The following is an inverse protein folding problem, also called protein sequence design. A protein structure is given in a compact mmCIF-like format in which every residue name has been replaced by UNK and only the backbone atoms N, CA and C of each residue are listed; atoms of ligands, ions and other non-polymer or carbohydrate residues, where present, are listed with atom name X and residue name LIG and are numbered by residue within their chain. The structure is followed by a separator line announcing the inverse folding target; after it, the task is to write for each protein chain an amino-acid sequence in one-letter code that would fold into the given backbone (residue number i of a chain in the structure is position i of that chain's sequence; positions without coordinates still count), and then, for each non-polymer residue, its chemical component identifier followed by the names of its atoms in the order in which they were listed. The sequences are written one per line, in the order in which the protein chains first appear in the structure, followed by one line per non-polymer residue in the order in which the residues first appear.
data_IF_094094903377
#
_entry.id   IF_094094903377
#
_cell.length_a   1.000
_cell.length_b   1.000
_cell.length_c   1.000
_cell.angle_alpha   90.00
_cell.angle_beta   90.00
_cell.angle_gamma   90.00
#
_symmetry.space_group_name_H-M   'P 1'
#
loop_
_entity.id
_entity.type
_entity.pdbx_description
1 polymer ?
#
# COMPACT_ATOMS: atom_id res chain seq x y z
N UNK A 1 7.76 16.44 -19.18
CA UNK A 1 6.00 16.45 -18.58
C UNK A 1 6.70 16.11 -16.79
N UNK A 2 5.62 16.83 -15.94
CA UNK A 2 6.39 17.12 -14.74
C UNK A 2 6.54 15.92 -13.74
N UNK A 3 8.15 16.38 -13.31
CA UNK A 3 8.43 15.68 -12.11
C UNK A 3 6.96 15.82 -10.80
N UNK A 4 6.32 17.25 -10.55
CA UNK A 4 5.10 16.74 -9.96
C UNK A 4 3.75 15.70 -9.97
N UNK A 5 3.90 15.58 -11.37
CA UNK A 5 2.92 14.65 -11.48
C UNK A 5 3.20 13.44 -11.57
N UNK A 6 4.21 13.03 -11.15
CA UNK A 6 4.48 11.84 -10.00
C UNK A 6 4.32 11.67 -8.49
N UNK A 7 3.99 13.08 -7.82
CA UNK A 7 3.95 13.39 -6.42
C UNK A 7 2.75 13.47 -6.07
N UNK A 8 1.57 14.09 -7.61
CA UNK A 8 0.23 14.24 -7.52
C UNK A 8 -0.57 12.63 -7.75
N UNK A 9 0.32 12.06 -8.79
CA UNK A 9 -0.29 10.61 -9.37
C UNK A 9 -0.29 9.17 -7.56
N UNK A 10 1.32 9.88 -7.26
CA UNK A 10 1.28 8.97 -5.71
C UNK A 10 0.50 9.42 -4.66
N UNK A 11 0.04 10.52 -4.72
CA UNK A 11 -1.05 10.95 -3.74
C UNK A 11 -2.18 10.83 -4.00
N UNK A 12 -2.90 10.75 -4.68
CA UNK A 12 -4.10 10.18 -5.34
C UNK A 12 -3.83 8.58 -5.11
N UNK A 13 -3.04 8.05 -6.00
CA UNK A 13 -2.45 6.39 -5.61
C UNK A 13 -2.79 5.97 -4.53
N UNK A 14 -2.09 6.61 -3.29
CA UNK A 14 -1.85 6.41 -1.78
C UNK A 14 -3.28 6.83 -1.32
N UNK A 15 -4.33 7.80 -1.51
CA UNK A 15 -5.62 8.10 -1.25
C UNK A 15 -5.88 7.20 -1.80
N UNK A 16 -6.31 6.40 -2.80
CA UNK A 16 -6.87 5.17 -3.56
C UNK A 16 -6.62 4.03 -2.57
N UNK A 17 -5.54 3.86 -1.89
CA UNK A 17 -5.05 2.87 -1.38
C UNK A 17 -5.82 2.37 -0.25
N UNK A 18 -6.09 3.49 0.42
CA UNK A 18 -6.17 4.34 1.81
C UNK A 18 -7.81 4.47 2.28
N UNK A 19 -8.20 4.22 1.11
CA UNK A 19 -9.96 4.83 0.83
C UNK A 19 -10.15 4.31 -0.05
N UNK A 20 -10.76 2.77 -0.43
CA UNK A 20 -10.82 2.30 -1.55
C UNK A 20 -12.36 2.46 -2.11
N UNK A 21 -12.90 2.83 -1.00
CA UNK A 21 -14.70 3.27 -1.25
C UNK A 21 -15.01 4.18 -1.20
N UNK A 22 -14.13 5.25 -0.24
CA UNK A 22 -14.88 6.65 -0.40
C UNK A 22 -14.22 7.38 -1.34
N UNK A 23 -15.15 8.31 -2.11
CA UNK A 23 -14.31 9.38 -3.21
C UNK A 23 -14.12 10.45 -2.03
N UNK A 24 -15.07 10.80 -1.22
CA UNK A 24 -14.99 12.12 -0.47
C UNK A 24 -13.76 12.12 0.90
N UNK A 25 -13.62 10.68 1.25
CA UNK A 25 -12.82 10.50 1.89
C UNK A 25 -11.18 10.70 1.23
N UNK A 26 -11.24 10.43 -0.19
CA UNK A 26 -9.76 10.67 -0.97
C UNK A 26 -9.70 12.20 -1.45
N UNK A 27 -10.79 12.90 -1.73
CA UNK A 27 -10.36 14.38 -1.86
C UNK A 27 -10.37 15.32 -0.71
N UNK A 28 -11.30 15.01 0.62
CA UNK A 28 -10.12 15.45 1.88
C UNK A 28 -8.93 15.12 2.01
N UNK A 29 -8.75 14.13 1.78
CA UNK A 29 -7.18 13.74 2.20
C UNK A 29 -6.59 14.14 1.26
N UNK A 30 -6.50 14.42 -0.28
CA UNK A 30 -5.84 15.48 -1.07
C UNK A 30 -5.70 16.83 -0.73
N UNK A 31 -6.94 17.23 -0.45
CA UNK A 31 -7.24 18.66 -0.23
C UNK A 31 -6.27 18.91 1.10
N UNK A 32 -6.22 18.42 2.23
CA UNK A 32 -5.68 18.50 3.41
C UNK A 32 -3.74 18.60 2.76
N UNK A 33 -3.81 17.58 1.89
CA UNK A 33 -2.20 17.54 1.83
C UNK A 33 -1.55 18.47 1.18
N UNK A 34 -2.47 18.42 -0.34
CA UNK A 34 -2.28 20.01 -1.23
C UNK A 34 -2.03 21.00 -0.10
N UNK A 35 -2.98 21.56 1.04
CA UNK A 35 -2.77 22.99 1.72
C UNK A 35 -1.98 22.89 2.30
N UNK A 36 -1.61 21.79 3.28
CA UNK A 36 0.29 21.77 3.28
C UNK A 36 1.37 22.05 2.91
N UNK A 37 1.50 21.33 1.76
CA UNK A 37 2.45 21.59 0.57
C UNK A 37 2.17 23.30 0.28
N UNK A 38 1.38 24.29 0.49
CA UNK A 38 1.68 25.62 0.13
C UNK A 38 1.87 26.05 0.85
N UNK A 39 1.80 25.62 2.54
CA UNK A 39 2.43 26.45 3.76
C UNK A 39 3.96 26.28 3.47
N UNK A 40 4.41 24.99 3.50
CA UNK A 40 5.57 25.06 3.31
C UNK A 40 6.94 25.09 2.27
N UNK A 41 5.78 25.39 1.34
CA UNK A 41 6.47 26.01 0.17
C UNK A 41 5.04 26.98 -0.36
N UNK A 42 5.53 28.39 0.28
CA UNK A 42 4.03 29.42 -0.46
C UNK A 42 4.65 30.20 -1.83
N UNK A 43 5.75 29.90 -1.91
CA UNK A 43 6.38 30.21 -3.54
C UNK A 43 5.01 29.28 -4.40
N UNK A 44 4.59 28.23 -4.14
CA UNK A 44 3.71 27.40 -4.59
C UNK A 44 2.84 28.06 -5.18
N UNK A 45 2.08 27.99 -6.52
CA UNK A 45 0.17 28.86 -6.29
C UNK A 45 -0.30 27.16 -6.38
N UNK A 46 -2.09 27.51 -6.27
CA UNK A 46 -2.75 26.32 -6.40
C UNK A 46 -2.79 25.59 -7.73
N UNK A 47 -2.59 26.00 -8.89
CA UNK A 47 -2.29 25.34 -9.96
C UNK A 47 -1.05 24.06 -10.12
N UNK A 48 0.17 24.79 -9.75
CA UNK A 48 1.29 24.79 -9.52
C UNK A 48 1.59 23.59 -8.65
N UNK A 49 0.62 23.29 -7.52
CA UNK A 49 0.57 22.28 -6.47
C UNK A 49 -0.15 21.35 -6.90
N UNK A 50 -1.51 21.56 -7.41
CA UNK A 50 -2.65 20.71 -7.97
C UNK A 50 -2.44 20.27 -9.21
N UNK A 51 -1.55 20.47 -9.90
CA UNK A 51 -1.19 20.10 -11.44
C UNK A 51 0.06 19.50 -11.93
N UNK A 52 0.81 19.96 -10.67
CA UNK A 52 2.00 19.59 -10.85
C UNK A 52 2.88 20.84 -11.74
N UNK A 53 2.39 21.91 -12.12
CA UNK A 53 3.11 22.27 -12.92
C UNK A 53 4.67 23.25 -12.01
N UNK A 54 5.31 23.00 -13.02
CA UNK A 54 6.57 23.64 -12.42
C UNK A 54 6.81 25.64 -12.23
N UNK A 55 7.22 26.20 -11.60
CA UNK A 55 7.22 27.46 -10.85
C UNK A 55 7.73 28.68 -12.39
N UNK A 56 7.18 29.51 -12.86
CA UNK A 56 7.87 30.27 -13.62
C UNK A 56 9.66 31.05 -13.28
N UNK A 57 10.49 30.48 -13.48
CA UNK A 57 11.62 31.14 -13.49
C UNK A 57 12.59 30.00 -12.54
N UNK A 58 11.67 28.74 -12.35
CA UNK A 58 12.80 28.05 -11.42
C UNK A 58 13.39 27.40 -12.39
N UNK A 59 14.76 27.02 -11.84
CA UNK A 59 15.61 25.92 -12.84
C UNK A 59 15.01 24.65 -12.61
N UNK A 60 15.49 23.72 -13.56
CA UNK A 60 15.38 22.48 -13.59
C UNK A 60 15.90 21.72 -12.18
N UNK A 61 17.27 22.24 -12.32
CA UNK A 61 17.89 21.41 -10.96
C UNK A 61 16.59 22.06 -9.34
N UNK A 62 16.35 23.06 -9.37
CA UNK A 62 15.65 23.22 -8.44
C UNK A 62 14.49 22.68 -8.51
N UNK A 63 13.47 22.39 -9.09
CA UNK A 63 13.01 22.03 -9.60
C UNK A 63 12.84 20.25 -9.20
N UNK A 64 13.75 19.52 -9.29
CA UNK A 64 14.67 18.38 -9.33
C UNK A 64 14.31 18.07 -7.79
N UNK A 65 15.58 19.04 -7.02
CA UNK A 65 15.36 18.99 -5.60
C UNK A 65 14.19 19.41 -5.23
N UNK A 66 13.79 20.05 -5.14
CA UNK A 66 11.83 19.97 -4.62
C UNK A 66 11.31 19.13 -4.91
N UNK A 67 11.10 18.39 -6.01
CA UNK A 67 10.67 17.09 -6.50
C UNK A 67 11.14 16.22 -5.42
N UNK A 68 12.57 15.91 -5.59
CA UNK A 68 12.92 14.60 -4.67
C UNK A 68 12.93 15.23 -3.47
N UNK A 69 13.14 16.30 -2.65
CA UNK A 69 13.07 16.58 -1.37
C UNK A 69 11.73 16.34 -0.56
N UNK A 70 11.01 16.31 -1.55
CA UNK A 70 9.12 16.37 -1.23
C UNK A 70 9.00 15.00 -1.59
N UNK A 71 9.54 14.20 -2.15
CA UNK A 71 9.29 12.20 -2.41
C UNK A 71 10.22 12.58 -0.96
N UNK A 72 11.17 12.76 -0.63
CA UNK A 72 12.07 11.90 0.73
C UNK A 72 11.52 12.63 1.68
N UNK A 73 10.10 13.91 2.03
CA UNK A 73 9.53 14.35 2.68
C UNK A 73 8.48 13.48 3.06
N UNK A 74 7.93 13.01 2.10
CA UNK A 74 6.93 11.71 1.90
C UNK A 74 7.62 10.71 3.02
N UNK A 75 8.99 10.59 3.13
CA UNK A 75 9.82 9.35 3.79
C UNK A 75 10.41 10.46 5.46
N UNK A 76 10.59 12.05 5.25
CA UNK A 76 11.28 12.12 6.51
C UNK A 76 9.83 12.58 7.35
N UNK A 77 8.66 13.23 6.75
CA UNK A 77 8.05 14.04 7.76
C UNK A 77 7.40 13.12 8.22
N UNK A 78 7.04 11.45 8.17
CA UNK A 78 6.31 10.71 9.01
C UNK A 78 7.70 10.78 9.94
N UNK A 79 8.36 10.50 10.70
CA UNK A 79 9.62 10.32 11.01
C UNK A 79 10.61 11.32 11.61
N UNK A 80 10.35 12.55 11.27
CA UNK A 80 11.23 14.02 11.72
C UNK A 80 9.97 15.19 11.85
N UNK A 81 9.36 14.56 11.33
CA UNK A 81 8.02 16.21 11.76
C UNK A 81 7.33 16.21 12.97
N UNK A 82 7.64 15.09 14.30
CA UNK A 82 7.52 14.95 15.47
C UNK A 82 8.55 15.72 16.13
N UNK A 83 9.36 16.50 16.04
CA UNK A 83 10.07 16.75 16.80
C UNK A 83 10.33 18.55 16.89
N UNK A 84 10.09 19.31 15.61
CA UNK A 84 10.62 21.09 16.16
C UNK A 84 9.86 21.95 15.35
N UNK A 85 9.76 22.39 15.65
CA UNK A 85 9.09 24.38 15.12
C UNK A 85 7.97 24.80 14.54
N UNK A 86 7.43 25.27 16.27
CA UNK A 86 6.18 25.31 16.29
C UNK A 86 5.07 26.89 14.93
N UNK A 87 5.04 26.33 13.89
CA UNK A 87 4.69 27.07 13.20
C UNK A 87 3.78 25.91 12.02
N UNK A 88 4.12 24.40 12.20
CA UNK A 88 3.20 23.86 11.91
C UNK A 88 1.72 23.59 13.13
N UNK A 89 1.67 24.63 14.37
CA UNK A 89 0.68 24.75 15.53
C UNK A 89 -0.76 25.36 14.83
N UNK A 90 -0.33 26.28 14.10
CA UNK A 90 -1.65 27.27 13.35
C UNK A 90 -2.36 26.34 12.28
N UNK A 91 -2.02 24.72 11.71
CA UNK A 91 -2.43 24.31 10.93
C UNK A 91 -2.98 23.08 11.22
N UNK A 92 -2.33 22.37 12.02
CA UNK A 92 -2.34 21.11 12.87
C UNK A 92 -4.00 21.85 14.25
N UNK A 93 -3.74 23.13 13.78
CA UNK A 93 -5.48 23.55 14.55
C UNK A 93 -7.05 23.26 13.29
N UNK A 94 -6.44 23.07 12.19
CA UNK A 94 -8.18 22.61 11.76
C UNK A 94 -7.81 21.60 12.45
N UNK A 95 -9.88 21.36 12.75
CA UNK A 95 -10.08 20.76 13.74
C UNK A 95 -10.24 19.26 13.39
N UNK A 96 -9.74 18.96 11.83
CA UNK A 96 -10.11 17.55 11.33
C UNK A 96 -8.06 17.41 11.02
N UNK A 97 -7.82 17.66 10.93
CA UNK A 97 -6.06 17.34 10.48
C UNK A 97 -5.64 16.18 10.84
N UNK A 98 -5.45 15.69 12.44
CA UNK A 98 -4.92 15.36 12.94
C UNK A 98 -5.69 13.69 12.82
N UNK A 99 -7.31 13.90 13.27
CA UNK A 99 -8.29 12.31 12.71
C UNK A 99 -8.18 12.56 11.67
N UNK A 100 -8.03 12.74 10.27
CA UNK A 100 -7.99 12.34 8.81
C UNK A 100 -6.34 11.75 8.89
N UNK A 101 -5.45 12.67 9.80
CA UNK A 101 -4.56 11.53 9.19
C UNK A 101 -4.04 10.35 9.94
N UNK A 102 -4.54 10.71 11.32
CA UNK A 102 -4.95 8.96 12.01
C UNK A 102 -5.89 7.85 11.38
N UNK A 103 -6.44 8.74 10.79
CA UNK A 103 -7.84 7.98 9.92
C UNK A 103 -6.99 6.90 8.96
N UNK A 104 -6.20 7.99 8.19
CA UNK A 104 -5.28 8.00 6.76
C UNK A 104 -4.01 6.52 7.26
N UNK A 105 -3.59 6.67 8.32
CA UNK A 105 -2.58 6.10 9.33
C UNK A 105 -3.15 4.70 9.06
N UNK A 106 -4.52 4.18 9.96
CA UNK A 106 -5.04 3.55 10.17
C UNK A 106 -5.33 2.46 9.05
N UNK A 107 -6.05 3.51 7.98
CA UNK A 107 -6.18 2.70 6.61
C UNK A 107 -5.42 2.20 5.30
N UNK A 108 -4.01 2.81 5.72
CA UNK A 108 -3.05 2.51 5.14
C UNK A 108 -2.88 1.27 6.35
N UNK A 109 -2.08 1.21 7.28
CA UNK A 109 -1.87 -0.07 7.87
C UNK A 109 -2.93 -1.15 7.38
N UNK A 110 -4.17 -1.08 7.53
CA UNK A 110 -5.23 -2.30 7.15
C UNK A 110 -5.27 -2.93 5.53
N UNK A 111 -5.12 -1.90 4.61
CA UNK A 111 -4.61 -1.71 3.59
C UNK A 111 -3.03 -2.66 2.99
N UNK A 112 -2.06 -1.85 4.03
CA UNK A 112 -0.87 -3.07 3.80
C UNK A 112 -0.77 -4.56 4.52
N UNK A 113 -1.72 -4.68 5.83
CA UNK A 113 -2.26 -5.87 5.83
C UNK A 113 -3.14 -7.24 4.95
N UNK A 114 -3.68 -6.47 4.00
CA UNK A 114 -4.03 -6.84 3.16
C UNK A 114 -3.66 -7.45 1.88
N UNK A 115 -2.60 -6.30 1.69
CA UNK A 115 -1.92 -6.99 0.25
C UNK A 115 -0.22 -7.75 0.89
N UNK A 116 -0.28 -7.52 2.15
CA UNK A 116 0.37 -8.91 2.58
C UNK A 116 -0.41 -10.40 3.25
N UNK A 117 -1.13 -10.26 2.86
CA UNK A 117 -1.78 -11.60 2.64
C UNK A 117 -1.84 -12.59 1.16
N UNK A 118 -2.31 -10.99 0.14
CA UNK A 118 -1.73 -11.67 -1.31
C UNK A 118 -0.64 -12.08 -1.78
N UNK A 119 0.51 -11.18 -0.83
CA UNK A 119 1.59 -11.54 -1.09
C UNK A 119 2.31 -12.59 -0.67
N UNK A 120 2.00 -13.32 0.24
CA UNK A 120 1.70 -14.56 1.17
C UNK A 120 1.25 -15.81 0.29
N UNK A 121 -0.22 -15.39 0.13
CA UNK A 121 -0.62 -16.58 -0.61
C UNK A 121 0.04 -16.85 -2.01
N UNK A 122 0.68 -15.64 -2.97
CA UNK A 122 1.69 -15.82 -3.68
C UNK A 122 2.88 -16.78 -3.51
N UNK A 123 3.58 -16.20 -2.43
CA UNK A 123 4.39 -17.08 -2.08
C UNK A 123 4.45 -18.53 -1.47
N UNK A 124 3.41 -18.50 -1.18
CA UNK A 124 2.93 -20.35 -0.57
C UNK A 124 2.89 -21.36 -2.06
N UNK A 125 2.18 -20.54 -2.97
CA UNK A 125 1.91 -21.21 -4.09
C UNK A 125 2.84 -21.67 -4.69
N UNK A 126 3.87 -20.29 -5.10
CA UNK A 126 4.88 -20.54 -5.91
C UNK A 126 6.27 -21.50 -5.52
N UNK A 127 5.73 -21.61 -3.35
CA UNK A 127 6.57 -22.59 -2.81
C UNK A 127 6.23 -24.28 -3.34
N UNK A 128 5.22 -24.24 -4.06
CA UNK A 128 4.17 -25.56 -4.40
C UNK A 128 4.63 -26.65 -3.46
N UNK A 129 4.17 -26.26 -2.03
CA UNK A 129 3.58 -27.01 -1.06
C UNK A 129 2.03 -27.97 -1.03
N UNK A 130 2.59 -29.50 -0.51
CA UNK A 130 1.07 -30.35 -0.79
C UNK A 130 0.16 -29.73 -0.50
N UNK A 131 -0.13 -28.62 0.85
CA UNK A 131 -0.72 -28.30 1.73
C UNK A 131 -1.82 -27.05 0.85
N UNK A 132 -1.17 -26.36 -0.17
CA UNK A 132 -1.51 -25.69 -1.16
C UNK A 132 -1.36 -23.95 -0.87
N UNK A 133 -1.55 -23.06 -1.15
CA UNK A 133 -2.26 -21.68 -0.73
C UNK A 133 -3.68 -21.46 0.06
N UNK A 134 -3.52 -20.73 1.04
CA UNK A 134 -4.97 -20.43 1.35
C UNK A 134 -4.52 -18.92 2.24
N UNK A 135 -5.96 -18.48 2.01
CA UNK A 135 -6.33 -17.35 2.60
C UNK A 135 -6.14 -17.50 4.23
N UNK A 136 -6.36 -18.39 4.84
CA UNK A 136 -5.82 -19.06 6.64
C UNK A 136 -4.77 -19.01 6.53
N UNK A 137 -3.53 -19.95 5.96
CA UNK A 137 -2.62 -19.62 6.05
C UNK A 137 -1.82 -18.18 5.61
N UNK A 138 -2.15 -17.49 4.94
CA UNK A 138 -1.56 -16.18 4.86
C UNK A 138 -2.23 -15.28 6.07
N UNK A 139 -2.98 -15.13 6.13
CA UNK A 139 -3.41 -14.57 7.16
C UNK A 139 -2.49 -15.11 8.86
N UNK A 140 -2.73 -15.93 8.78
CA UNK A 140 -1.40 -16.49 10.07
C UNK A 140 -0.08 -15.90 9.48
N UNK A 141 0.32 -16.07 8.43
CA UNK A 141 1.96 -15.83 8.01
C UNK A 141 1.76 -14.13 8.73
N UNK A 142 0.55 -13.33 7.84
CA UNK A 142 0.60 -11.99 8.10
C UNK A 142 0.64 -11.41 9.24
N UNK A 143 0.00 -12.08 10.42
CA UNK A 143 0.05 -12.18 11.85
C UNK A 143 1.56 -12.28 12.59
N UNK A 144 1.78 -13.60 12.24
CA UNK A 144 3.22 -14.15 12.41
C UNK A 144 4.37 -13.66 12.24
N UNK A 145 4.66 -13.34 10.97
CA UNK A 145 5.97 -12.99 10.53
C UNK A 145 5.89 -11.07 10.19
N UNK A 146 4.97 -10.96 9.44
CA UNK A 146 4.94 -9.59 9.14
C UNK A 146 4.20 -8.47 10.61
N UNK A 147 3.52 -9.00 10.95
CA UNK A 147 2.96 -8.29 12.20
C UNK A 147 4.00 -8.33 13.22
N UNK A 148 5.42 -9.18 13.65
CA UNK A 148 6.30 -8.97 14.30
C UNK A 148 7.62 -7.57 13.16
N UNK A 149 7.29 -7.58 12.41
CA UNK A 149 8.31 -6.30 11.82
C UNK A 149 7.67 -5.20 12.23
N UNK A 150 6.46 -5.08 11.89
CA UNK A 150 5.31 -3.65 12.40
C UNK A 150 5.40 -3.56 13.86
N UNK A 151 5.54 -4.45 15.00
CA UNK A 151 5.25 -4.87 16.46
C UNK A 151 5.04 -3.01 17.08
N UNK A 152 6.70 -2.73 16.66
CA UNK A 152 7.03 -1.07 17.46
C UNK A 152 5.84 -0.01 17.25
N UNK A 153 5.22 0.21 15.59
CA UNK A 153 4.23 0.77 15.58
C UNK A 153 3.28 0.50 15.82
N UNK A 154 2.83 -0.50 15.63
CA UNK A 154 1.46 -0.95 16.24
C UNK A 154 1.26 -0.89 17.86
N UNK A 155 2.28 -1.41 18.57
CA UNK A 155 2.34 -0.63 19.93
C UNK A 155 2.12 0.73 19.95
N UNK A 156 3.18 1.41 19.37
CA UNK A 156 2.79 3.14 19.57
C UNK A 156 1.74 3.52 19.26
N UNK A 157 0.90 2.90 17.89
CA UNK A 157 -0.16 3.51 17.95
C UNK A 157 -1.40 2.68 18.25
N UNK A 158 -1.33 1.91 19.20
CA UNK A 158 -2.23 1.11 19.53
C UNK A 158 -2.89 0.18 18.69
N UNK A 159 -2.57 -0.37 17.43
CA UNK A 159 -3.33 -0.79 16.44
C UNK A 159 -3.61 -1.83 16.48
N UNK A 160 -4.62 -2.66 16.45
CA UNK A 160 -5.18 -4.16 16.90
C UNK A 160 -4.17 -5.13 15.90
N UNK A 161 -3.83 -6.41 16.28
CA UNK A 161 -3.07 -6.97 15.51
C UNK A 161 -3.68 -9.16 15.87
N UNK A 162 -4.65 -9.41 15.33
CA UNK A 162 -5.23 -10.64 15.34
C UNK A 162 -5.57 -10.80 13.85
N UNK A 163 -5.78 -12.11 13.90
CA UNK A 163 -6.20 -12.85 12.94
C UNK A 163 -7.69 -12.42 12.12
N UNK A 164 -8.65 -12.18 13.42
CA UNK A 164 -10.07 -11.72 13.14
C UNK A 164 -9.76 -10.41 12.28
N UNK A 165 -9.24 -9.66 13.19
CA UNK A 165 -8.77 -8.36 12.41
C UNK A 165 -8.53 -7.80 11.11
N UNK A 166 -7.22 -8.78 10.94
CA UNK A 166 -6.40 -8.86 9.41
C UNK A 166 -7.45 -9.21 8.36
N UNK A 167 -8.32 -10.63 8.68
CA UNK A 167 -9.58 -11.20 7.87
C UNK A 167 -10.69 -10.05 7.65
N UNK A 168 -11.25 -9.43 8.55
CA UNK A 168 -12.38 -8.68 8.56
C UNK A 168 -12.22 -7.46 8.01
N UNK A 169 -11.18 -6.83 8.77
CA UNK A 169 -11.18 -5.53 8.89
C UNK A 169 -9.99 -4.44 7.56
N UNK A 170 -9.19 -6.18 7.37
CA UNK A 170 -7.98 -5.60 6.23
C UNK A 170 -8.20 -6.54 5.62
N UNK A 171 -8.44 -7.69 5.34
CA UNK A 171 -8.89 -8.50 3.82
C UNK A 171 -9.82 -8.05 3.38
N UNK A 172 -11.10 -8.12 4.11
CA UNK A 172 -12.41 -7.97 3.16
C UNK A 172 -12.13 -6.34 2.71
N UNK A 173 -12.13 -5.56 3.69
CA UNK A 173 -12.48 -4.05 3.85
C UNK A 173 -11.25 -3.42 2.30
N UNK A 174 -10.12 -3.91 2.07
CA UNK A 174 -9.48 -3.62 1.24
C UNK A 174 -8.79 -4.40 0.22
N UNK A 175 -9.57 -5.98 -0.07
CA UNK A 175 -9.35 -6.85 -1.33
C UNK A 175 -9.50 -5.98 -2.55
N UNK A 176 -9.98 -5.14 -2.92
CA UNK A 176 -10.25 -4.69 -4.29
C UNK A 176 -8.87 -3.74 -4.44
N UNK A 177 -7.96 -3.08 -3.69
CA UNK A 177 -6.85 -2.55 -3.72
C UNK A 177 -5.36 -3.68 -3.10
N UNK A 178 -5.96 -4.51 -2.62
CA UNK A 178 -5.03 -5.37 -2.28
C UNK A 178 -3.54 -5.91 -3.46
N UNK A 179 -3.42 -5.74 -4.46
CA UNK A 179 -2.50 -5.88 -5.60
C UNK A 179 -1.31 -5.06 -5.42
N UNK A 180 -2.15 -3.68 -5.12
CA UNK A 180 -1.43 -2.46 -4.96
C UNK A 180 -0.39 -2.27 -3.54
N UNK A 181 -1.45 -3.20 -2.51
CA UNK A 181 -0.35 -3.20 -1.64
C UNK A 181 0.25 -4.33 -1.07
N UNK A 182 0.37 -5.65 -2.23
CA UNK A 182 1.13 -6.27 -2.49
C UNK A 182 2.37 -6.18 -3.25
N UNK A 183 1.99 -5.23 -4.29
CA UNK A 183 3.45 -4.69 -4.96
C UNK A 183 4.29 -3.49 -3.87
N UNK A 184 3.52 -2.79 -3.06
CA UNK A 184 4.66 -1.98 -2.29
C UNK A 184 5.19 -2.84 -1.19
N UNK A 185 4.42 -3.95 -1.11
CA UNK A 185 5.72 -4.67 0.00
C UNK A 185 6.50 -5.70 -0.65
N UNK A 186 6.44 -5.81 -1.99
CA UNK A 186 6.89 -6.55 -2.89
C UNK A 186 8.46 -5.54 -2.84
N UNK A 187 7.75 -4.71 -2.77
CA UNK A 187 9.18 -3.43 -3.47
C UNK A 187 9.89 -3.48 -2.13
N UNK A 188 9.34 -3.22 -0.76
CA UNK A 188 9.53 -2.95 0.31
C UNK A 188 10.83 -4.06 0.58
N UNK A 189 10.24 -5.48 0.77
CA UNK A 189 10.93 -6.61 0.49
C UNK A 189 12.26 -6.75 -0.23
N UNK A 190 12.30 -6.31 -1.25
CA UNK A 190 13.64 -5.64 -2.45
C UNK A 190 14.32 -4.80 -2.32
N UNK A 191 14.36 -4.05 -1.15
CA UNK A 191 14.83 -3.00 -0.36
C UNK A 191 14.66 -1.72 -1.49
N UNK A 192 13.74 -1.44 -1.96
CA UNK A 192 12.90 -0.71 -2.62
C UNK A 192 13.78 -0.13 -3.90
N UNK A 193 13.67 -0.90 -4.87
CA UNK A 193 14.42 -0.97 -6.08
C UNK A 193 13.90 0.75 -6.29
N UNK A 194 14.82 1.56 -7.19
CA UNK A 194 14.13 2.85 -7.57
C UNK A 194 13.62 2.57 -8.85
N UNK A 195 13.90 1.83 -9.42
CA UNK A 195 13.33 1.66 -11.26
C UNK A 195 11.65 0.88 -10.61
N UNK A 196 11.30 0.55 -9.34
CA UNK A 196 9.67 0.06 -9.17
C UNK A 196 9.20 0.92 -8.54
N UNK A 197 10.11 2.27 -7.88
CA UNK A 197 9.67 3.37 -6.81
C UNK A 197 8.14 3.69 -7.07
N UNK A 198 6.95 3.94 -6.51
CA UNK A 198 5.46 4.23 -6.71
C UNK A 198 5.73 5.97 -6.89
N UNK A 199 6.96 6.49 -6.27
CA UNK A 199 7.29 7.80 -6.30
C UNK A 199 8.21 7.89 -7.79
N UNK A 200 8.72 7.84 -8.86
CA UNK A 200 8.97 8.36 -9.29
C UNK A 200 8.81 7.91 -10.71
N UNK A 201 8.62 8.71 -11.65
CA UNK A 201 8.27 8.42 -13.35
C UNK A 201 8.36 7.20 -13.63
N UNK A 202 9.65 6.98 -13.67
CA UNK A 202 9.79 5.36 -14.22
C UNK A 202 9.90 4.58 -13.38
N UNK A 203 9.92 5.12 -12.24
CA UNK A 203 9.17 3.50 -11.36
C UNK A 203 7.62 3.56 -11.42
N UNK A 204 7.10 4.19 -11.19
CA UNK A 204 5.59 4.67 -11.39
C UNK A 204 5.10 2.97 -12.40
N UNK A 205 5.03 3.16 -13.55
CA UNK A 205 4.73 1.81 -14.66
C UNK A 205 5.13 0.84 -14.26
N UNK A 206 6.35 0.44 -13.57
CA UNK A 206 6.86 -1.19 -13.37
C UNK A 206 6.30 -0.91 -11.76
N UNK A 207 6.06 -0.04 -11.46
CA UNK A 207 4.75 -0.72 -9.83
C UNK A 207 3.73 -0.72 -10.33
N UNK A 208 2.90 -0.25 -11.27
CA UNK A 208 1.66 -0.46 -12.01
C UNK A 208 1.70 -2.05 -12.57
N UNK A 209 2.85 -2.10 -13.11
CA UNK A 209 3.15 -3.46 -14.07
C UNK A 209 3.28 -4.43 -13.03
N UNK A 210 3.71 -4.28 -11.56
CA UNK A 210 3.93 -4.97 -10.39
C UNK A 210 2.69 -5.64 -10.21
N UNK A 211 1.76 -4.32 -10.10
CA UNK A 211 0.24 -4.54 -8.93
C UNK A 211 -0.44 -5.23 -9.75
N UNK A 212 -0.57 -5.04 -11.25
CA UNK A 212 -1.11 -5.94 -12.11
C UNK A 212 -1.14 -7.22 -12.35
N UNK A 213 0.44 -7.26 -11.88
CA UNK A 213 0.99 -8.77 -11.99
C UNK A 213 0.53 -9.89 -10.48
N UNK A 214 0.29 -8.97 -9.76
CA UNK A 214 -0.50 -9.51 -8.24
C UNK A 214 -1.80 -9.97 -8.95
N UNK A 215 -2.85 -8.45 -8.89
CA UNK A 215 -3.96 -8.81 -9.79
C UNK A 215 -4.36 -10.01 -10.85
N UNK A 216 -3.67 -10.66 -11.43
CA UNK A 216 -3.74 -11.13 -12.45
C UNK A 216 -3.43 -12.95 -11.73
N UNK A 217 -2.46 -13.04 -10.86
CA UNK A 217 -2.08 -13.63 -10.26
C UNK A 217 -3.67 -14.45 -9.03
N UNK A 218 -4.38 -13.16 -8.49
CA UNK A 218 -5.30 -13.41 -7.73
C UNK A 218 -6.51 -13.71 -8.05
N UNK A 219 -6.67 -13.05 -9.74
CA UNK A 219 -7.84 -14.08 -10.52
C UNK A 219 -7.61 -15.36 -10.93
N UNK A 220 -6.34 -15.66 -11.66
CA UNK A 220 -6.75 -17.21 -11.67
C UNK A 220 -6.08 -17.99 -10.75
N UNK A 221 -5.43 -17.47 -9.76
CA UNK A 221 -5.52 -18.63 -8.45
C UNK A 221 -6.91 -18.87 -8.09
N UNK A 222 -6.72 -20.01 -7.68
CA UNK A 222 -8.30 -21.28 -7.05
C UNK A 222 -7.00 -21.29 -5.50
N UNK A 223 -7.60 -21.24 -4.46
CA UNK A 223 -7.23 -21.18 -3.34
C UNK A 223 -7.71 -22.84 -3.15
N UNK A 224 -7.03 -23.91 -2.17
CA UNK A 224 -7.19 -25.28 -1.98
C UNK A 224 -8.83 -25.29 -1.95
N UNK A 225 -9.15 -26.18 -2.17
CA UNK A 225 -10.72 -26.73 -2.40
C UNK A 225 -11.55 -25.38 -2.70
N UNK A 226 -11.48 -24.33 -2.82
CA UNK A 226 -11.93 -23.25 -3.18
C UNK A 226 -13.06 -23.20 -4.66
N UNK A 227 -13.94 -23.24 -5.23
CA UNK A 227 -14.19 -22.71 -6.52
C UNK A 227 -14.21 -21.11 -6.96
N UNK A 228 -13.76 -20.85 -6.01
CA UNK A 228 -13.66 -19.08 -6.40
C UNK A 228 -12.56 -18.63 -6.41
N UNK A 229 -12.04 -17.56 -7.30
CA UNK A 229 -10.64 -17.23 -7.62
C UNK A 229 -10.17 -16.39 -6.14
N UNK A 230 -9.35 -16.32 -5.66
CA UNK A 230 -8.53 -15.13 -4.46
C UNK A 230 -9.12 -13.88 -4.81
N UNK A 231 -9.24 -13.30 -5.95
CA UNK A 231 -10.02 -11.88 -6.28
C UNK A 231 -10.97 -12.60 -7.44
N UNK A 232 -12.04 -12.04 -7.38
CA UNK A 232 -12.53 -11.70 -8.34
C UNK A 232 -12.37 -9.79 -8.86
N UNK A 233 -12.82 -10.43 -10.60
CA UNK A 233 -12.07 -9.48 -11.79
C UNK A 233 -13.08 -8.11 -11.45
N UNK A 234 -14.35 -8.07 -10.77
CA UNK A 234 -15.27 -7.11 -10.73
C UNK A 234 -15.15 -6.22 -9.57
N UNK A 235 -14.13 -6.96 -8.34
CA UNK A 235 -13.53 -6.24 -7.64
C UNK A 235 -12.58 -5.25 -7.49
N UNK A 236 -11.80 -5.53 -8.80
CA UNK A 236 -10.73 -5.09 -8.62
C UNK A 236 -10.27 -3.76 -9.88
N UNK A 237 -9.73 -3.11 -9.72
CA UNK A 237 -9.77 -2.29 -11.22
C UNK A 237 -9.48 -2.55 -12.15
N UNK A 238 -10.42 -1.67 -13.51
CA UNK A 238 -10.43 -2.47 -15.19
C UNK A 238 -8.43 -2.45 -15.21
N UNK A 239 -8.36 -3.36 -15.94
CA UNK A 239 -6.74 -3.48 -16.86
C UNK A 239 -7.16 -2.28 -18.13
N UNK A 240 -6.75 -1.01 -18.01
CA UNK A 240 -6.24 -0.09 -18.85
C UNK A 240 -5.71 -0.27 -20.52
N UNK A 241 -6.29 -0.60 -20.86
CA UNK A 241 -6.15 -1.16 -22.37
C UNK A 241 -5.24 0.18 -23.12
N UNK A 242 -5.03 1.61 -22.39
CA UNK A 242 -4.05 2.33 -22.91
C UNK A 242 -2.49 2.69 -22.14
N UNK A 243 -2.24 1.88 -20.91
CA UNK A 243 -1.44 1.15 -20.49
C UNK A 243 -0.37 0.39 -20.90
N UNK A 244 0.31 1.04 -21.51
CA UNK A 244 1.35 -0.46 -21.72
C UNK A 244 2.49 -0.95 -20.47
N UNK A 245 1.55 -1.89 -19.87
CA UNK A 245 2.23 -2.67 -19.14
C UNK A 245 3.49 -3.22 -19.39
N UNK A 246 4.90 -3.37 -18.85
CA UNK A 246 5.54 -4.26 -18.81
C UNK A 246 5.44 -5.52 -18.22
N UNK A 247 5.70 -6.82 -19.39
CA UNK A 247 5.48 -7.89 -18.52
C UNK A 247 6.59 -8.01 -17.91
N UNK A 248 6.43 -8.17 -16.37
CA UNK A 248 7.28 -8.40 -15.03
C UNK A 248 6.62 -9.90 -15.17
N UNK A 249 7.22 -11.35 -15.43
CA UNK A 249 7.61 -12.29 -15.20
C UNK A 249 8.56 -11.73 -13.52
N UNK A 250 7.63 -11.53 -12.67
CA UNK A 250 8.57 -11.87 -11.54
C UNK A 250 7.74 -12.74 -10.58
N UNK A 251 9.11 -13.44 -10.02
CA UNK A 251 8.41 -15.01 -9.22
C UNK A 251 8.96 -13.86 -8.01
N UNK A 252 7.92 -13.59 -6.92
CA UNK A 252 8.25 -13.68 -5.59
C UNK A 252 9.55 -14.61 -5.20
N UNK A 253 10.14 -13.70 -4.05
CA UNK A 253 11.19 -14.63 -3.17
C UNK A 253 10.37 -15.65 -2.76
N UNK A 254 11.18 -17.21 -2.69
CA UNK A 254 10.66 -18.32 -2.06
C UNK A 254 10.54 -17.62 -0.80
N UNK A 255 10.19 -18.52 -0.43
CA UNK A 255 9.95 -19.11 1.65
C UNK A 255 11.37 -19.44 2.12
N UNK A 256 11.65 -18.33 3.15
CA UNK A 256 12.94 -18.66 3.38
C UNK A 256 12.58 -19.72 4.80
N UNK A 257 13.69 -20.82 5.56
CA UNK A 257 13.70 -21.86 6.06
C UNK A 257 12.64 -21.49 7.42
N UNK A 258 12.86 -20.19 7.92
CA UNK A 258 12.48 -19.71 8.96
C UNK A 258 10.97 -19.41 8.52
N UNK A 259 10.00 -18.80 7.49
CA UNK A 259 8.77 -18.85 7.19
C UNK A 259 8.24 -19.86 7.04
N UNK A 260 9.20 -21.19 6.64
CA UNK A 260 8.78 -22.63 6.17
C UNK A 260 8.34 -22.87 7.64
N UNK A 261 9.13 -22.87 8.30
CA UNK A 261 8.95 -23.40 9.95
C UNK A 261 7.56 -22.57 10.63
N UNK A 262 7.77 -21.25 10.79
CA UNK A 262 6.41 -21.03 10.56
C UNK A 262 5.27 -21.60 10.38
N UNK A 263 5.05 -21.16 8.71
CA UNK A 263 4.08 -21.64 8.51
C UNK A 263 3.48 -23.46 8.50
N UNK A 264 4.57 -24.17 8.71
CA UNK A 264 4.52 -25.67 9.47
C UNK A 264 4.02 -25.82 10.84
N UNK A 265 3.76 -24.16 11.63
CA UNK A 265 3.20 -24.76 13.61
C UNK A 265 1.70 -23.66 12.82
N UNK A 266 0.95 -23.82 11.56
CA UNK A 266 -0.07 -23.41 11.20
C UNK A 266 -1.23 -24.74 11.54
N UNK A 267 -1.82 -24.81 12.43
CA UNK A 267 -2.97 -25.60 12.67
C UNK A 267 -4.52 -24.92 12.04
N UNK A 268 -5.32 -25.61 11.09
CA UNK A 268 -6.58 -25.11 10.56
C UNK A 268 -7.85 -25.12 11.64
N UNK A 269 -8.51 -24.20 11.53
CA UNK A 269 -9.21 -23.53 12.90
C UNK A 269 -10.21 -25.59 12.74
N UNK A 270 -10.34 -25.09 13.58
CA UNK A 270 -11.62 -26.78 13.97
C UNK A 270 -12.68 -26.63 13.49
N UNK A 271 -13.35 -25.84 12.96
CA UNK A 271 -14.60 -25.66 12.63
C UNK A 271 -14.93 -25.86 11.12
N UNK A 272 -14.43 -26.61 10.42
CA UNK A 272 -15.56 -27.39 9.17
C UNK A 272 -15.61 -28.37 9.14
N UNK A 273 -15.83 -29.76 9.97
CA UNK A 273 -16.24 -30.98 10.19
C UNK A 273 -17.45 -31.44 10.75
N UNK A 274 -18.48 -30.62 10.82
CA UNK A 274 -19.25 -30.72 11.90
C UNK A 274 -20.72 -29.85 11.77
N UNK A 275 -20.50 -29.63 10.26
CA UNK A 275 -21.94 -28.92 10.13
C UNK A 275 -22.61 -29.54 8.93
N UNK A 276 -23.21 -30.96 8.49
CA UNK A 276 -24.14 -31.20 7.16
C UNK A 276 -24.93 -32.57 8.58
N UNK A 277 -25.75 -31.89 8.38
CA UNK A 277 -27.03 -33.20 8.68
C UNK A 277 -27.50 -34.04 7.33
#
# INVERSE_FOLDING_TARGET
MSELWSVFTSLELFALMAYPTSKDSRDKHIANRVAKIKEEWPELNAEQVGDGKRPEGWSIEKWQIFAREYLDQIHSELDIAFSEKGGISSLLCSPNYEKVKTDFDLNCYKGRLAGCVLFWIRRIADSKLASGASINKAVFMTEEVTGKYLLKTIKAKKWPLNQSFIRQDAWLGFKSVSPLWAALECWVHWKKPADYSPFLPNGFIRFISLANNYKEFGVSHFPRAQKIPTLLSEETWPKSEKLMLIDLTLKPSPLSDKELKTLNTYQAPDNYLSSHP
#
